data_IF_183626162861
#
_entry.id   IF_183626162861
#
_cell.length_a   1.000
_cell.length_b   1.000
_cell.length_c   1.000
_cell.angle_alpha   90.00
_cell.angle_beta   90.00
_cell.angle_gamma   90.00
#
_symmetry.space_group_name_H-M   'P 1'
#
loop_
_entity.id
_entity.type
_entity.pdbx_description
1 polymer ?
#
# COMPACT_ATOMS: atom_id res chain seq x y z
N UNK A 1 -4.11 -13.25 9.34
CA UNK A 1 -2.99 -12.37 8.01
C UNK A 1 -3.11 -12.42 7.27
N UNK A 2 -3.42 -13.86 6.50
CA UNK A 2 -3.47 -14.14 5.11
C UNK A 2 -4.98 -13.54 4.00
N UNK A 3 -5.88 -13.63 5.19
CA UNK A 3 -7.29 -12.91 4.46
C UNK A 3 -6.65 -11.64 4.52
N UNK A 4 -6.52 -11.21 5.59
CA UNK A 4 -6.28 -9.42 5.18
C UNK A 4 -5.96 -9.01 4.51
N UNK A 5 -4.81 -10.07 3.86
CA UNK A 5 -3.48 -9.43 3.07
C UNK A 5 -4.26 -10.08 1.43
N UNK A 6 -5.05 -10.58 1.28
CA UNK A 6 -6.29 -11.05 0.18
C UNK A 6 -6.77 -10.12 -0.20
N UNK A 7 -7.39 -9.72 0.96
CA UNK A 7 -8.99 -8.69 0.50
C UNK A 7 -8.24 -7.47 0.33
N UNK A 8 -6.88 -6.88 1.37
CA UNK A 8 -6.12 -5.97 0.96
C UNK A 8 -5.90 -5.98 -0.90
N UNK A 9 -5.60 -6.63 -1.26
CA UNK A 9 -5.09 -6.65 -2.82
C UNK A 9 -6.49 -6.91 -3.74
N UNK A 10 -7.42 -7.63 -3.49
CA UNK A 10 -9.12 -7.86 -4.00
C UNK A 10 -9.09 -6.12 -3.84
N UNK A 11 -9.45 -5.51 -2.97
CA UNK A 11 -10.17 -4.26 -2.99
C UNK A 11 -9.50 -3.71 -4.01
N UNK A 12 -7.96 -3.56 -4.11
CA UNK A 12 -6.98 -2.60 -5.18
C UNK A 12 -7.57 -3.05 -6.59
N UNK A 13 -8.10 -4.18 -6.67
CA UNK A 13 -8.08 -4.67 -8.17
C UNK A 13 -9.71 -4.84 -8.62
N UNK A 14 -10.43 -4.80 -7.76
CA UNK A 14 -12.08 -4.52 -8.04
C UNK A 14 -12.27 -2.92 -8.06
N UNK A 15 -11.05 -1.80 -7.88
CA UNK A 15 -11.57 -0.30 -7.46
C UNK A 15 -10.69 0.06 -8.64
N UNK A 16 -10.93 -0.20 -10.20
CA UNK A 16 -10.35 0.27 -11.27
C UNK A 16 -11.06 1.04 -11.52
N UNK A 17 -12.48 1.37 -11.37
CA UNK A 17 -12.77 3.07 -11.92
C UNK A 17 -12.51 4.19 -11.24
N UNK A 18 -12.76 4.03 -9.56
CA UNK A 18 -12.95 4.65 -8.70
C UNK A 18 -11.59 5.64 -8.80
N UNK A 19 -10.64 4.72 -7.65
CA UNK A 19 -9.50 5.16 -7.61
C UNK A 19 -8.48 5.73 -8.72
N UNK A 20 -8.36 4.77 -9.82
CA UNK A 20 -7.63 5.01 -10.72
C UNK A 20 -6.20 4.29 -10.64
N UNK A 21 -5.70 3.61 -9.20
CA UNK A 21 -4.61 3.53 -8.48
C UNK A 21 -4.24 2.13 -9.36
N UNK A 22 -4.71 1.19 -9.85
CA UNK A 22 -4.03 0.18 -10.23
C UNK A 22 -3.45 0.23 -11.88
N UNK A 23 -4.12 0.94 -12.33
CA UNK A 23 -4.03 1.98 -13.82
C UNK A 23 -2.71 3.02 -13.89
N UNK A 24 -2.20 3.81 -12.39
CA UNK A 24 -1.22 4.43 -12.45
C UNK A 24 -0.21 3.64 -12.11
N UNK A 25 0.29 2.43 -11.54
CA UNK A 25 0.75 1.78 -11.44
C UNK A 25 0.83 0.52 -12.73
N UNK A 26 0.16 0.49 -13.40
CA UNK A 26 -0.05 -0.42 -14.23
C UNK A 26 -0.46 -1.95 -14.02
N UNK A 27 -0.40 -1.71 -13.00
CA UNK A 27 -1.20 -3.42 -12.24
C UNK A 27 -0.20 -3.86 -11.17
N UNK A 28 1.37 -3.02 -11.35
CA UNK A 28 2.50 -3.41 -10.74
C UNK A 28 2.41 -3.01 -9.46
N UNK A 29 1.45 -3.75 -8.61
CA UNK A 29 1.36 -4.02 -6.81
C UNK A 29 1.43 -5.03 -6.02
N UNK A 30 2.57 -5.76 -5.32
CA UNK A 30 3.37 -6.22 -5.53
C UNK A 30 3.51 -5.91 -3.31
N UNK A 31 3.73 -7.85 -3.06
CA UNK A 31 3.29 -8.01 -1.71
C UNK A 31 4.86 -8.38 -1.38
N UNK A 32 5.30 -7.71 -0.43
CA UNK A 32 7.21 -7.22 0.38
C UNK A 32 7.24 -6.93 -0.53
N UNK A 33 7.94 -7.68 -1.31
CA UNK A 33 8.87 -7.14 -2.47
C UNK A 33 8.52 -7.01 -3.86
N UNK A 34 9.32 -6.20 -4.40
CA UNK A 34 8.95 -6.49 -5.90
C UNK A 34 9.65 -7.56 -7.06
N UNK A 35 9.18 -8.04 -7.99
CA UNK A 35 10.37 -9.03 -8.65
C UNK A 35 11.34 -8.31 -8.99
N UNK A 36 12.77 -8.88 -9.65
CA UNK A 36 13.72 -8.41 -10.09
C UNK A 36 13.78 -7.71 -11.64
N UNK A 37 14.27 -6.43 -11.76
CA UNK A 37 13.46 -5.96 -12.88
C UNK A 37 12.18 -5.46 -12.79
N UNK A 38 11.39 -5.81 -12.17
CA UNK A 38 10.33 -4.56 -12.22
C UNK A 38 10.47 -3.35 -12.67
N UNK A 39 9.42 -2.94 -13.67
CA UNK A 39 9.29 -1.69 -14.55
C UNK A 39 8.48 -0.73 -13.30
N UNK A 40 9.41 0.71 -13.49
CA UNK A 40 8.56 1.81 -12.98
C UNK A 40 7.20 2.48 -13.35
N UNK A 41 6.35 3.24 -12.77
CA UNK A 41 6.01 2.99 -11.91
C UNK A 41 5.53 1.50 -11.10
N UNK A 42 6.13 1.20 -10.02
CA UNK A 42 5.71 0.01 -9.04
C UNK A 42 5.10 0.66 -7.55
N UNK A 43 3.99 -0.77 -6.88
CA UNK A 43 3.92 -0.14 -5.11
C UNK A 43 4.35 -1.84 -4.68
N UNK A 44 4.55 -1.58 -3.85
CA UNK A 44 5.18 -2.53 -2.85
C UNK A 44 4.12 -2.11 -1.77
N UNK A 45 3.36 -3.47 -0.80
CA UNK A 45 2.89 -3.61 -0.22
C UNK A 45 3.17 -4.58 1.04
N UNK A 46 3.37 -3.76 2.65
CA UNK A 46 3.88 -5.26 3.24
C UNK A 46 3.36 -4.89 4.38
N UNK A 47 2.76 -5.98 5.39
CA UNK A 47 2.57 -5.57 6.62
C UNK A 47 3.75 -5.73 7.72
N UNK A 48 4.46 -4.23 8.45
CA UNK A 48 4.85 -4.04 9.13
C UNK A 48 4.81 -4.53 10.63
N UNK A 49 3.84 -4.59 11.07
CA UNK A 49 3.43 -4.83 12.49
C UNK A 49 1.85 -5.49 12.82
N UNK A 50 1.58 -6.20 13.68
CA UNK A 50 0.03 -7.11 14.08
C UNK A 50 0.31 -7.19 15.58
N UNK A 51 -0.37 -6.54 15.97
CA UNK A 51 -0.72 -6.17 17.46
C UNK A 51 -2.13 -6.58 18.14
N UNK A 52 -1.96 -7.45 18.83
CA UNK A 52 -3.30 -8.22 19.44
C UNK A 52 -3.84 -7.07 20.05
N UNK A 53 -5.42 -6.49 20.39
CA UNK A 53 -5.47 -5.72 21.22
C UNK A 53 -6.96 -6.55 21.79
N UNK A 54 -6.91 -7.37 22.94
CA UNK A 54 -7.81 -8.08 23.30
C UNK A 54 -8.67 -7.64 24.48
N UNK A 55 -9.71 -7.19 24.06
CA UNK A 55 -10.65 -6.80 25.04
C UNK A 55 -12.14 -7.95 25.60
N UNK A 56 -12.01 -8.21 26.96
CA UNK A 56 -12.84 -9.39 27.29
C UNK A 56 -13.06 -10.41 26.43
N UNK A 57 -14.22 -10.48 25.50
CA UNK A 57 -14.76 -11.24 25.33
C UNK A 57 -14.52 -10.82 23.89
N UNK A 58 -14.04 -9.87 23.31
CA UNK A 58 -13.41 -8.97 21.87
C UNK A 58 -12.63 -9.32 21.46
N UNK A 59 -12.32 -9.69 20.24
CA UNK A 59 -10.88 -9.55 19.89
C UNK A 59 -10.52 -8.77 18.53
N UNK A 60 -9.59 -7.82 19.02
CA UNK A 60 -9.06 -7.00 18.42
C UNK A 60 -8.13 -6.84 17.68
N UNK A 61 -7.36 -6.26 16.81
CA UNK A 61 -5.95 -6.67 16.24
C UNK A 61 -5.37 -5.28 15.34
N UNK A 62 -4.16 -4.45 16.15
CA UNK A 62 -3.79 -3.52 15.34
C UNK A 62 -2.95 -3.64 14.17
N UNK A 63 -3.04 -3.20 13.28
CA UNK A 63 -1.87 -3.44 11.91
C UNK A 63 -1.50 -1.96 11.27
N UNK A 64 -0.37 -2.01 11.29
CA UNK A 64 0.42 -1.60 10.22
C UNK A 64 0.59 -1.81 9.19
N UNK A 65 0.15 -1.33 8.16
CA UNK A 65 0.35 -1.58 6.82
C UNK A 65 1.30 -0.56 6.22
N UNK A 66 2.47 -1.04 5.29
CA UNK A 66 3.34 0.21 4.48
C UNK A 66 3.26 -0.05 3.18
N UNK A 67 2.78 0.91 2.42
CA UNK A 67 2.79 1.15 0.94
C UNK A 67 4.22 2.37 0.16
N UNK A 68 5.34 1.32 -0.48
CA UNK A 68 5.96 1.96 -1.17
C UNK A 68 5.88 1.98 -2.31
N UNK A 69 5.63 3.34 -3.06
CA UNK A 69 5.42 3.73 -4.02
C UNK A 69 6.91 4.15 -4.94
N UNK A 70 7.35 3.61 -5.72
CA UNK A 70 8.40 3.98 -6.52
C UNK A 70 7.91 4.38 -8.10
N UNK A 71 8.51 5.41 -8.75
CA UNK A 71 8.72 6.25 -9.86
C UNK A 71 10.18 6.62 -10.04
N UNK A 72 10.72 6.49 -11.47
CA UNK A 72 11.55 6.78 -12.18
C UNK A 72 11.33 8.07 -12.82
N UNK A 73 10.07 8.49 -12.68
CA UNK A 73 10.08 9.97 -13.48
C UNK A 73 10.59 11.23 -12.90
N UNK A 74 11.67 12.07 -13.70
CA UNK A 74 12.26 13.28 -13.43
C UNK A 74 11.33 14.46 -12.36
N UNK A 75 10.32 14.10 -12.66
CA UNK A 75 9.40 15.28 -11.52
C UNK A 75 8.69 14.19 -10.36
N UNK A 76 8.23 15.16 -9.89
CA UNK A 76 7.60 13.88 -8.25
C UNK A 76 5.89 13.95 -9.33
N UNK A 77 5.36 14.55 -10.24
CA UNK A 77 4.23 14.86 -10.78
C UNK A 77 3.64 13.57 -10.79
N UNK A 78 4.31 12.65 -10.86
CA UNK A 78 3.58 11.05 -11.51
C UNK A 78 3.73 10.42 -9.83
N UNK A 79 4.35 10.58 -8.87
CA UNK A 79 4.79 9.51 -7.80
C UNK A 79 3.41 10.58 -6.58
N UNK A 80 3.24 11.88 -6.85
CA UNK A 80 2.58 12.62 -6.07
C UNK A 80 0.76 12.21 -6.63
N UNK A 81 0.97 11.97 -8.21
CA UNK A 81 -0.66 11.40 -8.47
C UNK A 81 -0.78 10.05 -8.15
N UNK A 82 -0.02 8.98 -8.39
CA UNK A 82 -0.18 7.65 -7.65
C UNK A 82 -0.56 7.46 -5.97
N UNK A 83 0.51 8.29 -5.21
CA UNK A 83 -0.08 8.48 -3.72
C UNK A 83 -1.45 9.25 -3.41
N UNK A 84 -2.24 10.40 -4.24
CA UNK A 84 -3.27 10.60 -4.09
C UNK A 84 -4.40 9.27 -4.29
N UNK A 85 -4.15 8.81 -5.46
CA UNK A 85 -4.73 7.80 -5.91
C UNK A 85 -5.07 6.69 -4.89
N UNK A 86 -4.09 6.31 -4.37
CA UNK A 86 -3.70 5.68 -2.98
C UNK A 86 -4.46 5.67 -1.89
N UNK A 87 -4.41 7.52 -1.65
CA UNK A 87 -5.41 7.74 -0.47
C UNK A 87 -6.89 7.46 -0.88
N UNK A 88 -7.18 7.86 -1.83
CA UNK A 88 -8.17 7.39 -2.83
C UNK A 88 -8.93 6.18 -2.38
N UNK A 89 -8.09 5.19 -2.63
CA UNK A 89 -8.03 3.75 -2.24
C UNK A 89 -8.38 3.29 -1.30
N UNK A 90 -7.75 3.85 0.01
CA UNK A 90 -7.12 3.05 1.02
C UNK A 90 -7.85 3.88 2.39
N UNK A 91 -8.08 4.97 2.21
CA UNK A 91 -8.24 6.57 3.15
C UNK A 91 -9.73 6.01 3.51
N UNK A 92 -9.44 5.90 4.79
CA UNK A 92 -10.99 5.63 5.45
C UNK A 92 -11.84 4.49 4.12
N UNK A 93 -11.08 3.76 3.90
CA UNK A 93 -11.85 2.68 3.02
C UNK A 93 -13.01 1.79 3.75
N UNK A 94 -13.96 0.67 3.28
CA UNK A 94 -14.52 -0.31 3.77
C UNK A 94 -14.04 -1.26 2.77
N UNK A 95 -14.10 -2.48 3.18
CA UNK A 95 -13.69 -3.78 2.48
C UNK A 95 -14.27 -5.13 3.30
N UNK A 96 -14.59 -6.48 2.80
CA UNK A 96 -14.96 -7.49 3.30
C UNK A 96 -13.76 -8.41 3.49
N UNK A 97 -13.48 -8.70 4.79
CA UNK A 97 -12.55 -9.54 4.63
C UNK A 97 -13.04 -11.09 5.31
N UNK A 98 -12.49 -11.98 4.86
CA UNK A 98 -12.87 -13.48 5.66
C UNK A 98 -12.60 -13.79 7.01
N UNK A 99 -13.76 -14.09 7.73
CA UNK A 99 -13.54 -14.11 9.46
C UNK A 99 -12.95 -13.32 10.32
N UNK A 100 -12.90 -11.57 9.48
CA UNK A 100 -12.57 -10.62 10.03
C UNK A 100 -13.41 -9.64 9.90
N UNK A 101 -13.77 -8.41 10.93
CA UNK A 101 -14.55 -6.98 10.61
C UNK A 101 -13.49 -5.77 10.43
N UNK A 102 -13.11 -5.28 9.07
CA UNK A 102 -12.51 -3.86 9.21
C UNK A 102 -13.13 -2.55 9.85
N UNK A 103 -12.66 -2.78 11.12
CA UNK A 103 -13.34 -1.04 11.58
C UNK A 103 -12.77 -0.03 11.53
N UNK A 104 -11.57 0.11 10.78
CA UNK A 104 -10.91 1.16 10.24
C UNK A 104 -9.57 1.00 9.60
N UNK A 105 -9.59 1.79 8.34
CA UNK A 105 -8.05 2.23 8.08
C UNK A 105 -7.76 3.62 7.75
N UNK A 106 -7.00 4.18 8.04
CA UNK A 106 -6.51 5.32 7.80
C UNK A 106 -5.08 5.74 7.40
N UNK A 107 -4.67 6.67 6.92
CA UNK A 107 -3.39 6.86 6.86
C UNK A 107 -2.35 7.29 7.93
N UNK A 108 -1.51 6.97 8.07
CA UNK A 108 -1.12 7.53 9.47
C UNK A 108 0.28 8.37 9.04
N UNK A 109 1.16 8.37 8.10
CA UNK A 109 2.39 8.90 7.70
C UNK A 109 2.49 8.49 6.39
N UNK A 110 3.03 9.64 6.34
CA UNK A 110 3.73 9.90 4.50
C UNK A 110 5.53 10.04 4.86
N UNK A 111 6.31 9.38 4.55
CA UNK A 111 7.91 9.77 3.87
C UNK A 111 8.31 9.64 2.57
N UNK A 112 8.19 10.99 2.74
CA UNK A 112 8.91 11.06 1.01
C UNK A 112 10.64 10.79 0.56
N UNK A 113 11.51 10.22 -0.40
CA UNK A 113 12.48 10.33 -0.56
C UNK A 113 12.91 10.30 -2.26
N UNK A 114 14.33 10.80 -2.21
CA UNK A 114 14.46 10.81 -3.88
C UNK A 114 16.17 9.82 -3.93
N UNK A 115 15.95 8.09 -4.02
CA UNK A 115 16.85 7.85 -3.94
C UNK A 115 17.81 7.55 -5.50
N UNK A 116 18.95 7.56 -5.49
CA UNK A 116 19.85 7.42 -6.82
C UNK A 116 20.21 5.96 -7.00
N UNK A 117 20.25 5.18 -8.30
CA UNK A 117 20.65 3.89 -8.39
C UNK A 117 21.36 3.69 -9.42
N UNK A 118 22.23 3.26 -9.83
CA UNK A 118 23.50 3.05 -10.37
C UNK A 118 23.17 1.81 -11.25
N UNK A 119 22.94 2.43 -13.02
CA UNK A 119 22.33 1.00 -13.92
C UNK A 119 23.72 1.39 -14.54
N UNK A 120 24.19 0.01 -15.71
CA UNK A 120 24.99 -0.20 -16.84
C UNK A 120 24.53 1.69 -17.43
N UNK A 121 23.49 1.92 -17.68
CA UNK A 121 23.22 3.07 -18.70
C UNK A 121 23.64 4.42 -17.87
N UNK A 122 23.92 4.74 -16.46
CA UNK A 122 24.26 5.53 -15.64
C UNK A 122 23.16 5.62 -14.45
N UNK A 123 23.16 6.39 -14.29
CA UNK A 123 22.32 7.09 -12.82
C UNK A 123 21.06 7.32 -12.79
N UNK A 124 20.17 6.79 -11.98
CA UNK A 124 18.61 6.50 -12.28
C UNK A 124 18.25 7.27 -11.07
N UNK A 125 17.88 8.16 -10.95
CA UNK A 125 17.02 8.83 -9.82
C UNK A 125 15.06 8.11 -9.83
N UNK A 126 15.46 7.23 -8.62
CA UNK A 126 14.14 6.86 -8.41
C UNK A 126 13.26 7.70 -7.05
N UNK A 127 11.82 8.31 -7.56
CA UNK A 127 11.27 8.55 -6.37
C UNK A 127 10.61 7.55 -5.04
N UNK A 128 10.67 7.62 -4.03
CA UNK A 128 9.89 6.79 -3.02
C UNK A 128 9.54 7.16 -1.93
N UNK A 129 7.98 6.94 -2.56
CA UNK A 129 7.10 7.40 -1.16
C UNK A 129 6.33 6.48 -0.33
N UNK A 130 6.72 6.37 1.05
CA UNK A 130 6.42 5.48 2.10
C UNK A 130 5.05 6.00 2.57
N UNK A 131 4.16 5.46 2.55
CA UNK A 131 2.59 5.57 3.27
C UNK A 131 2.52 4.48 4.25
N UNK A 132 2.22 5.18 5.70
CA UNK A 132 1.48 4.36 6.23
C UNK A 132 0.29 4.00 6.85
N UNK A 133 -0.56 2.90 6.95
CA UNK A 133 -1.56 3.09 7.51
C UNK A 133 -2.22 2.24 8.78
N UNK A 134 -2.63 2.45 9.06
CA UNK A 134 -2.85 2.26 10.69
C UNK A 134 -4.48 1.42 10.25
N UNK A 135 -4.69 0.02 10.52
CA UNK A 135 -5.58 -0.77 10.24
C UNK A 135 -6.12 -1.23 11.95
N UNK A 136 -7.19 -1.06 12.00
CA UNK A 136 -7.74 -1.96 13.12
C UNK A 136 -9.21 -3.16 12.41
N UNK A 137 -8.62 -4.42 13.37
CA UNK A 137 -9.85 -5.40 12.77
C UNK A 137 -10.23 -6.21 13.96
N UNK A 138 -11.64 -6.50 13.53
CA UNK A 138 -11.87 -7.71 14.16
C UNK A 138 -11.56 -9.04 14.08
N UNK A 139 -11.43 -9.99 15.01
CA UNK A 139 -11.69 -11.51 14.60
C UNK A 139 -12.87 -12.29 14.82
N UNK A 140 -13.93 -12.11 14.16
CA UNK A 140 -14.73 -13.13 14.37
C UNK A 140 -15.31 -14.54 13.81
#
# INVERSE_FOLDING_TARGET
MKNFTTALYKHATTDTIVSGFMTSIGSRLYENEAPEGAEFPYCVYMVVSDVKDWQFVERFRDILVQFSIFSSASGSTEVKGIYTKLLTLYDECAFSITSNTLIWMWRNSLTTMRDEVTTPAGTLGVWHYSVDFDVYLEDT
#
